data_IF_651104199695
#
_entry.id   IF_651104199695
#
_cell.length_a   1.000
_cell.length_b   1.000
_cell.length_c   1.000
_cell.angle_alpha   90.00
_cell.angle_beta   90.00
_cell.angle_gamma   90.00
#
_symmetry.space_group_name_H-M   'P 1'
#
loop_
_entity.id
_entity.type
_entity.pdbx_description
1 polymer ?
#
# COMPACT_ATOMS: atom_id res chain seq x y z
N UNK A 1 47.82 33.02 19.50
CA UNK A 1 46.89 31.78 20.47
C UNK A 1 45.47 32.56 20.53
N UNK A 2 44.78 31.86 19.78
CA UNK A 2 43.06 32.03 20.03
C UNK A 2 42.51 30.96 19.76
N UNK A 3 41.95 30.55 21.15
CA UNK A 3 40.70 29.22 20.95
C UNK A 3 39.43 29.42 20.39
N UNK A 4 39.15 29.31 19.56
CA UNK A 4 38.21 28.97 18.49
C UNK A 4 36.92 28.20 19.36
N UNK A 5 36.09 29.07 20.09
CA UNK A 5 34.90 28.20 20.73
C UNK A 5 33.58 27.98 19.56
N UNK A 6 33.57 26.71 18.78
CA UNK A 6 32.53 26.02 18.38
C UNK A 6 31.08 26.35 19.20
N UNK A 7 30.70 27.11 19.02
CA UNK A 7 29.47 27.38 19.33
C UNK A 7 28.07 26.47 18.66
N UNK A 8 28.12 25.24 19.59
CA UNK A 8 27.61 24.73 18.98
C UNK A 8 25.55 25.26 18.91
N UNK A 9 25.33 25.57 17.15
CA UNK A 9 23.80 25.99 17.24
C UNK A 9 23.06 25.04 17.35
N UNK A 10 22.08 25.23 18.66
CA UNK A 10 21.45 24.68 19.46
C UNK A 10 20.09 24.96 18.31
N UNK A 11 19.25 23.71 17.92
CA UNK A 11 18.16 23.32 16.72
C UNK A 11 17.09 24.30 17.41
N UNK A 12 16.73 25.39 16.17
CA UNK A 12 15.78 26.30 15.91
C UNK A 12 14.44 25.04 15.98
N UNK A 13 14.16 24.97 17.54
CA UNK A 13 12.50 25.05 17.74
C UNK A 13 11.64 25.75 18.03
N UNK A 14 11.27 25.96 16.95
CA UNK A 14 10.04 26.69 16.50
C UNK A 14 9.31 26.30 15.10
N UNK A 15 8.71 25.09 14.94
CA UNK A 15 7.53 25.31 13.86
C UNK A 15 6.28 24.49 14.37
N UNK A 16 5.08 25.12 14.21
CA UNK A 16 3.99 24.21 14.65
C UNK A 16 3.94 22.55 14.77
N UNK A 17 5.09 22.24 13.36
CA UNK A 17 5.09 20.91 13.65
C UNK A 17 5.95 20.24 14.77
N UNK A 18 6.41 21.05 15.18
CA UNK A 18 7.25 20.21 17.17
C UNK A 18 6.33 20.24 17.43
N UNK A 19 5.45 21.15 17.33
CA UNK A 19 4.33 21.53 18.65
C UNK A 19 3.32 20.03 18.97
N UNK A 20 2.99 19.72 17.78
CA UNK A 20 2.19 18.43 17.50
C UNK A 20 3.00 17.40 18.24
N UNK A 21 4.16 17.37 17.69
CA UNK A 21 4.54 16.20 18.18
C UNK A 21 4.66 15.82 19.56
N UNK A 22 5.13 16.66 19.99
CA UNK A 22 5.11 16.98 21.52
C UNK A 22 3.68 17.19 22.63
N UNK A 23 2.86 17.70 21.77
CA UNK A 23 1.92 17.28 22.20
C UNK A 23 0.92 16.10 22.18
N UNK A 24 1.39 15.28 21.36
CA UNK A 24 0.53 13.90 21.06
C UNK A 24 1.40 13.18 22.00
N UNK A 25 2.73 13.15 22.62
CA UNK A 25 3.16 13.07 23.74
C UNK A 25 3.04 12.96 25.02
N UNK A 26 2.28 14.40 25.07
CA UNK A 26 1.61 14.70 26.00
C UNK A 26 0.40 13.67 26.78
N UNK A 27 -0.01 13.96 28.15
CA UNK A 27 -1.58 13.58 28.57
C UNK A 27 -2.50 14.37 28.66
N UNK A 28 -3.94 14.00 29.09
CA UNK A 28 -4.92 14.36 28.90
C UNK A 28 -5.14 15.35 27.67
N UNK A 29 -6.00 16.43 28.16
CA UNK A 29 -6.73 17.61 27.46
C UNK A 29 -5.70 17.66 26.18
N UNK A 30 -4.38 18.16 26.47
CA UNK A 30 -3.31 18.70 25.30
C UNK A 30 -3.57 17.43 24.53
N UNK A 31 -3.30 16.10 24.49
CA UNK A 31 -3.04 15.25 23.83
C UNK A 31 -3.89 14.57 22.75
N UNK A 32 -5.71 15.11 23.84
CA UNK A 32 -6.95 15.32 23.26
C UNK A 32 -6.99 15.89 21.81
N UNK A 33 -6.26 17.32 22.53
CA UNK A 33 -6.88 18.25 21.28
C UNK A 33 -5.24 17.94 20.06
N UNK A 34 -4.27 17.69 20.50
CA UNK A 34 -3.50 17.25 19.37
C UNK A 34 -3.64 16.50 18.48
N UNK A 35 -4.70 15.14 18.65
CA UNK A 35 -5.06 14.23 18.26
C UNK A 35 -6.18 14.40 17.39
N UNK A 36 -7.28 15.38 17.84
CA UNK A 36 -7.91 16.22 16.89
C UNK A 36 -7.02 16.91 15.88
N UNK A 37 -6.05 17.78 16.15
CA UNK A 37 -5.43 18.72 15.29
C UNK A 37 -4.72 17.06 14.34
N UNK A 38 -4.47 16.53 14.53
CA UNK A 38 -3.57 14.94 13.50
C UNK A 38 -4.84 14.84 12.73
N UNK A 39 -6.21 14.51 13.23
CA UNK A 39 -7.08 13.80 12.79
C UNK A 39 -7.06 15.03 11.04
N UNK A 40 -7.49 15.65 11.65
CA UNK A 40 -7.93 16.97 10.94
C UNK A 40 -6.82 17.48 9.91
N UNK A 41 -5.60 16.94 9.93
CA UNK A 41 -4.39 17.16 9.24
C UNK A 41 -4.29 16.12 8.10
N UNK A 42 -4.89 15.15 8.78
CA UNK A 42 -5.06 13.63 7.99
C UNK A 42 -5.48 13.52 7.19
N UNK A 43 -7.42 13.88 7.36
CA UNK A 43 -8.40 13.78 6.24
C UNK A 43 -8.10 14.71 4.85
N UNK A 44 -7.37 16.06 5.67
CA UNK A 44 -6.90 16.77 4.52
C UNK A 44 -5.99 16.12 3.44
N UNK A 45 -5.03 15.22 3.70
CA UNK A 45 -4.13 14.01 3.12
C UNK A 45 -5.09 13.32 2.66
N UNK A 46 -5.78 12.57 3.33
CA UNK A 46 -6.43 11.34 2.29
C UNK A 46 -7.43 11.98 1.59
N UNK A 47 -8.15 13.57 1.32
CA UNK A 47 -8.88 13.97 0.69
C UNK A 47 -8.17 14.20 -0.35
N UNK A 48 -6.95 14.85 -0.62
CA UNK A 48 -5.81 14.84 -1.79
C UNK A 48 -5.94 13.68 -2.16
N UNK A 49 -5.56 12.65 -1.95
CA UNK A 49 -5.32 11.32 -2.31
C UNK A 49 -6.48 10.80 -3.36
N UNK A 50 -7.67 10.98 -2.48
CA UNK A 50 -8.57 10.50 -3.01
C UNK A 50 -9.74 11.39 -4.61
N UNK A 51 -9.28 12.34 -4.18
CA UNK A 51 -9.41 13.17 -5.57
C UNK A 51 -8.43 13.25 -6.44
N UNK A 52 -7.25 12.89 -6.34
CA UNK A 52 -5.92 12.66 -7.22
C UNK A 52 -6.81 10.74 -8.00
N UNK A 53 -7.10 10.34 -7.31
CA UNK A 53 -7.18 9.06 -8.00
C UNK A 53 -8.75 8.62 -8.66
N UNK A 54 -9.52 10.14 -8.01
CA UNK A 54 -11.43 10.18 -8.78
C UNK A 54 -11.20 9.98 -9.66
N UNK A 55 -10.66 9.97 -10.87
CA UNK A 55 -10.82 10.03 -12.55
C UNK A 55 -10.74 8.55 -12.76
N UNK A 56 -10.14 7.50 -12.10
CA UNK A 56 -9.92 6.09 -12.45
C UNK A 56 -11.35 5.82 -11.29
N UNK A 57 -12.29 5.95 -10.82
CA UNK A 57 -13.52 5.39 -10.30
C UNK A 57 -14.24 6.13 -10.67
N UNK A 58 -14.92 6.31 -11.81
CA UNK A 58 -15.98 6.65 -12.31
C UNK A 58 -17.20 6.48 -12.01
N UNK A 59 -17.46 5.35 -11.45
CA UNK A 59 -18.08 4.68 -10.49
C UNK A 59 -18.74 5.21 -9.27
N UNK A 60 -17.35 5.75 -8.38
CA UNK A 60 -17.78 6.23 -7.28
C UNK A 60 -18.59 7.72 -6.88
N UNK A 61 -19.15 7.87 -5.64
CA UNK A 61 -19.67 8.86 -6.02
C UNK A 61 -19.23 10.24 -4.71
N UNK A 62 -19.26 11.18 -4.90
CA UNK A 62 -18.48 12.22 -4.20
C UNK A 62 -18.48 11.83 -2.57
N UNK A 63 -19.80 11.55 -2.03
CA UNK A 63 -20.26 11.53 -0.77
C UNK A 63 -19.86 10.09 -0.26
N UNK A 64 -19.54 9.09 -1.17
CA UNK A 64 -18.51 7.46 -1.18
C UNK A 64 -17.22 8.10 -1.12
N UNK A 65 -16.51 8.75 -1.72
CA UNK A 65 -15.36 9.49 -1.73
C UNK A 65 -15.04 9.89 -0.44
N UNK A 66 -15.75 11.02 0.44
CA UNK A 66 -15.48 11.64 1.27
C UNK A 66 -15.53 10.57 2.60
N UNK A 67 -16.97 9.80 2.52
CA UNK A 67 -16.58 8.89 3.72
C UNK A 67 -15.03 8.23 3.59
N UNK A 68 -15.01 7.00 2.17
CA UNK A 68 -13.57 6.55 1.98
C UNK A 68 -12.14 7.30 2.81
N UNK A 69 -12.29 9.20 2.71
CA UNK A 69 -11.15 10.17 3.17
C UNK A 69 -11.56 10.04 4.73
N UNK A 70 -12.53 9.89 4.94
CA UNK A 70 -12.88 10.59 6.83
C UNK A 70 -12.31 9.32 7.40
N UNK A 71 -13.18 7.57 6.66
CA UNK A 71 -11.97 6.42 7.61
C UNK A 71 -10.50 5.87 6.88
N UNK A 72 -10.18 6.53 6.21
CA UNK A 72 -8.45 6.59 5.78
C UNK A 72 -8.36 7.35 6.93
N UNK A 73 -8.75 8.31 7.11
CA UNK A 73 -7.98 9.43 8.35
C UNK A 73 -7.90 8.56 9.99
N UNK A 74 -9.25 8.04 9.98
CA UNK A 74 -9.20 7.18 11.17
C UNK A 74 -8.18 6.01 11.14
N UNK A 75 -7.84 5.54 9.99
CA UNK A 75 -7.39 4.13 10.49
C UNK A 75 -5.78 5.06 10.49
N UNK A 76 -5.63 5.98 9.71
CA UNK A 76 -4.30 6.79 10.17
C UNK A 76 -3.84 7.35 11.06
N UNK A 77 -4.70 8.35 11.79
CA UNK A 77 -4.42 8.54 13.22
C UNK A 77 -4.25 7.24 14.17
N UNK A 78 -4.69 6.03 13.95
CA UNK A 78 -4.50 4.84 15.45
C UNK A 78 -3.12 4.18 14.86
N UNK A 79 -2.49 4.56 13.11
CA UNK A 79 -1.61 3.56 12.71
C UNK A 79 -0.47 4.87 13.28
N UNK A 80 -0.75 6.05 12.99
CA UNK A 80 0.48 7.06 13.78
C UNK A 80 0.76 6.97 15.12
N UNK A 81 -0.47 7.03 15.92
CA UNK A 81 -0.14 6.93 17.21
C UNK A 81 0.61 5.60 18.04
N UNK A 82 0.08 4.79 17.21
CA UNK A 82 0.94 3.22 17.53
C UNK A 82 2.50 3.11 17.48
N UNK A 83 2.80 3.50 16.36
CA UNK A 83 4.50 4.12 16.01
C UNK A 83 4.82 5.60 16.26
N UNK A 84 4.32 6.22 17.14
CA UNK A 84 4.91 7.91 17.24
C UNK A 84 6.16 7.96 17.63
N UNK A 85 6.84 6.25 18.63
CA UNK A 85 7.86 6.20 18.81
C UNK A 85 8.98 6.03 17.91
N UNK A 86 8.73 5.50 16.67
CA UNK A 86 9.29 4.98 15.60
C UNK A 86 9.66 6.44 14.95
N UNK A 87 9.16 7.44 14.65
CA UNK A 87 9.39 8.85 14.33
C UNK A 87 11.35 9.43 14.71
N UNK A 88 11.87 9.08 13.96
CA UNK A 88 12.89 9.55 13.46
C UNK A 88 13.99 10.97 13.80
N UNK A 89 12.77 11.60 13.22
CA UNK A 89 12.89 13.78 12.98
C UNK A 89 13.44 13.45 11.59
N UNK A 90 14.16 12.63 10.80
CA UNK A 90 14.64 12.76 9.58
C UNK A 90 13.73 13.96 8.46
N UNK A 91 12.66 13.83 8.77
CA UNK A 91 11.40 14.70 8.04
C UNK A 91 10.52 15.24 8.83
N UNK A 92 9.69 16.52 8.43
CA UNK A 92 8.61 17.07 9.48
C UNK A 92 7.83 16.28 9.55
N UNK A 93 7.32 16.13 11.51
CA UNK A 93 6.00 15.44 11.47
C UNK A 93 5.21 14.94 10.58
N UNK A 94 4.06 16.23 10.00
CA UNK A 94 3.39 15.85 9.52
C UNK A 94 3.64 15.62 7.81
N UNK A 95 4.79 15.43 7.59
CA UNK A 95 5.26 14.72 6.14
C UNK A 95 5.15 13.47 6.53
N UNK A 96 5.81 12.65 7.71
CA UNK A 96 5.66 11.26 8.21
C UNK A 96 4.31 10.90 8.39
N UNK A 97 3.57 11.88 8.80
CA UNK A 97 2.45 11.30 9.48
C UNK A 97 0.96 11.36 8.19
N UNK A 98 1.43 12.24 6.84
CA UNK A 98 0.70 11.83 5.54
C UNK A 98 0.78 10.91 5.23
N UNK A 99 2.32 10.15 5.45
CA UNK A 99 2.39 8.69 4.61
C UNK A 99 1.50 7.78 4.79
N UNK A 100 0.58 7.72 6.45
CA UNK A 100 0.04 6.87 6.61
C UNK A 100 -1.26 7.51 5.52
N UNK A 101 -2.23 8.45 6.00
CA UNK A 101 -3.38 8.77 5.54
C UNK A 101 -3.20 8.86 3.72
N UNK A 102 -2.08 8.73 2.76
CA UNK A 102 -2.41 8.24 1.50
C UNK A 102 -1.93 6.85 1.53
N UNK A 103 -1.49 6.28 2.64
CA UNK A 103 -1.58 4.27 2.10
C UNK A 103 -2.85 3.98 2.36
N UNK A 104 -3.53 4.53 3.58
CA UNK A 104 -5.29 3.94 3.72
C UNK A 104 -6.21 4.12 2.91
N UNK A 105 -5.83 5.72 2.40
CA UNK A 105 -7.01 6.14 1.38
C UNK A 105 -6.86 5.21 0.05
N UNK A 106 -5.56 5.03 -0.21
CA UNK A 106 -5.12 3.99 -1.33
C UNK A 106 -5.37 2.73 -1.43
N UNK A 107 -5.38 2.04 -0.27
CA UNK A 107 -6.09 0.43 0.24
C UNK A 107 -7.15 0.69 0.12
N UNK A 108 -7.92 1.61 0.65
CA UNK A 108 -9.57 1.42 0.50
C UNK A 108 -10.29 2.10 -0.70
N UNK A 109 -9.72 2.88 -1.17
CA UNK A 109 -9.81 3.16 -2.84
C UNK A 109 -9.98 1.75 -3.56
N UNK A 110 -8.73 1.11 -3.74
CA UNK A 110 -8.84 0.16 -4.28
C UNK A 110 -9.49 -1.31 -3.78
N UNK A 111 -9.89 -1.31 -2.34
CA UNK A 111 -10.94 -1.73 -1.89
C UNK A 111 -12.29 -1.95 -2.28
N UNK A 112 -12.41 -0.39 -2.59
CA UNK A 112 -14.09 0.12 -3.03
C UNK A 112 -14.20 -0.19 -4.35
N UNK A 113 -12.86 -0.20 -5.61
CA UNK A 113 -12.91 -0.14 -7.14
C UNK A 113 -13.25 -2.12 -7.03
N UNK A 114 -12.70 -2.82 -6.58
CA UNK A 114 -12.96 -4.26 -6.60
C UNK A 114 -14.37 -4.45 -5.72
N UNK A 115 -15.33 -4.00 -5.19
CA UNK A 115 -16.44 -4.50 -4.65
C UNK A 115 -17.13 -4.96 -5.54
N UNK A 116 -17.50 -5.98 -5.59
CA UNK A 116 -19.04 -6.25 -6.69
C UNK A 116 -18.45 -6.57 -7.78
N UNK A 117 -17.11 -6.78 -8.25
CA UNK A 117 -16.11 -7.13 -9.60
C UNK A 117 -15.73 -9.11 -9.48
N UNK A 118 -16.75 -9.72 -9.89
CA UNK A 118 -16.04 -10.76 -9.95
C UNK A 118 -14.74 -10.99 -9.86
N UNK A 119 -13.82 -11.89 -8.76
CA UNK A 119 -12.76 -12.06 -9.06
C UNK A 119 -12.47 -13.25 -9.83
N UNK A 120 -11.51 -13.40 -10.91
CA UNK A 120 -11.60 -14.85 -11.36
C UNK A 120 -10.39 -15.71 -10.62
N UNK A 121 -11.08 -16.71 -9.60
CA UNK A 121 -10.39 -18.04 -8.90
C UNK A 121 -10.21 -18.97 -9.31
N UNK A 122 -10.92 -19.44 -10.49
CA UNK A 122 -11.22 -21.01 -11.54
C UNK A 122 -10.33 -20.72 -12.23
N UNK A 123 -9.10 -21.96 -12.05
CA UNK A 123 -8.33 -22.14 -13.17
C UNK A 123 -8.55 -21.66 -15.07
N UNK A 124 -9.85 -22.12 -15.16
CA UNK A 124 -10.45 -22.07 -16.13
C UNK A 124 -10.90 -20.60 -16.64
N UNK A 125 -10.76 -19.53 -15.61
CA UNK A 125 -11.14 -17.94 -15.92
C UNK A 125 -9.57 -17.34 -16.49
N UNK A 126 -9.15 -18.14 -16.52
CA UNK A 126 -7.54 -17.38 -16.33
C UNK A 126 -6.95 -17.05 -18.00
N UNK A 127 -7.37 -17.15 -18.68
CA UNK A 127 -7.67 -16.60 -20.27
C UNK A 127 -6.96 -15.51 -20.00
N UNK A 128 -6.75 -14.27 -19.39
CA UNK A 128 -5.86 -13.35 -18.87
C UNK A 128 -4.66 -13.45 -18.99
N UNK A 129 -3.61 -14.58 -18.94
CA UNK A 129 -2.58 -15.05 -19.42
C UNK A 129 -2.16 -15.00 -20.84
N UNK A 130 -3.72 -15.42 -21.85
CA UNK A 130 -3.38 -15.87 -22.98
C UNK A 130 -3.57 -13.72 -23.85
N UNK A 131 -4.56 -13.05 -23.04
CA UNK A 131 -4.67 -12.31 -23.42
C UNK A 131 -3.76 -10.94 -23.86
N UNK A 132 -2.44 -11.51 -22.27
CA UNK A 132 -1.03 -10.22 -22.69
C UNK A 132 -0.52 -10.81 -24.19
N UNK A 133 -1.42 -11.12 -25.23
CA UNK A 133 -0.83 -10.94 -26.77
C UNK A 133 0.96 -10.28 -26.21
N UNK A 134 1.65 -10.18 -26.72
CA UNK A 134 2.80 -9.47 -26.34
C UNK A 134 2.66 -8.32 -27.58
N UNK A 135 2.92 -7.12 -27.04
CA UNK A 135 2.80 -5.68 -27.94
C UNK A 135 3.40 -6.41 -29.27
N UNK A 136 2.49 -5.48 -30.45
CA UNK A 136 3.40 -6.17 -31.58
C UNK A 136 4.71 -5.74 -31.68
N UNK A 137 5.20 -4.71 -30.98
CA UNK A 137 6.79 -4.74 -30.73
C UNK A 137 7.73 -5.06 -29.80
N UNK A 138 6.87 -6.34 -29.32
CA UNK A 138 7.91 -7.43 -28.16
C UNK A 138 8.36 -8.08 -29.35
N UNK A 139 9.94 -8.08 -28.83
CA UNK A 139 10.92 -9.27 -28.98
C UNK A 139 10.92 -10.48 -29.03
N UNK A 140 11.49 -11.28 -29.73
CA UNK A 140 11.47 -12.99 -29.61
C UNK A 140 11.76 -13.11 -28.29
N UNK A 141 12.59 -12.43 -27.43
CA UNK A 141 13.33 -12.57 -26.72
C UNK A 141 12.15 -12.93 -25.52
N UNK A 142 11.29 -11.22 -25.49
CA UNK A 142 10.85 -11.03 -24.73
C UNK A 142 9.61 -12.21 -24.65
N UNK A 143 8.80 -12.74 -26.10
CA UNK A 143 8.50 -13.89 -25.83
C UNK A 143 8.67 -14.93 -25.47
N UNK A 144 9.58 -15.14 -25.72
CA UNK A 144 10.24 -16.44 -24.84
C UNK A 144 10.37 -16.69 -23.34
N UNK A 145 11.20 -15.30 -22.66
CA UNK A 145 10.94 -15.33 -21.71
C UNK A 145 9.27 -15.26 -20.81
N UNK A 146 8.48 -14.48 -21.45
CA UNK A 146 6.88 -14.88 -21.07
C UNK A 146 6.58 -15.99 -21.54
N UNK A 147 6.55 -17.13 -22.73
CA UNK A 147 6.28 -18.09 -22.54
C UNK A 147 6.85 -19.10 -21.34
N UNK A 148 8.14 -19.05 -20.91
CA UNK A 148 9.02 -19.78 -19.68
C UNK A 148 7.99 -19.51 -18.40
N UNK A 149 8.08 -18.30 -18.45
CA UNK A 149 7.52 -18.00 -17.27
C UNK A 149 6.05 -18.61 -17.08
N UNK A 150 5.30 -18.81 -18.09
CA UNK A 150 3.92 -19.05 -18.09
C UNK A 150 3.70 -20.89 -17.79
N UNK A 151 5.00 -21.51 -18.72
CA UNK A 151 5.24 -22.77 -18.46
C UNK A 151 5.51 -22.96 -16.81
N UNK A 152 6.29 -22.22 -15.97
CA UNK A 152 6.64 -22.60 -14.65
C UNK A 152 5.97 -22.08 -13.73
N UNK A 153 4.82 -21.64 -13.99
CA UNK A 153 3.74 -20.78 -13.02
C UNK A 153 2.96 -22.15 -12.60
N UNK A 154 2.32 -22.78 -14.22
CA UNK A 154 1.78 -23.91 -14.30
C UNK A 154 2.37 -25.00 -13.76
N UNK A 155 3.54 -25.52 -14.25
CA UNK A 155 4.20 -26.80 -13.35
C UNK A 155 5.19 -26.61 -11.75
N UNK A 156 5.52 -25.49 -11.39
CA UNK A 156 5.90 -25.88 -10.34
C UNK A 156 5.05 -24.83 -9.08
N UNK A 157 3.91 -24.53 -9.58
CA UNK A 157 3.20 -23.94 -8.00
C UNK A 157 1.65 -24.83 -8.37
N UNK A 158 1.65 -24.83 -6.67
CA UNK A 158 0.63 -25.58 -6.59
C UNK A 158 -0.38 -24.91 -7.15
N UNK A 159 -1.94 -25.54 -7.28
CA UNK A 159 -3.60 -24.83 -7.64
C UNK A 159 -3.42 -23.51 -6.86
N UNK A 160 -3.26 -23.64 -5.52
CA UNK A 160 -3.41 -22.29 -4.76
C UNK A 160 -2.48 -21.38 -4.34
N UNK A 161 -1.18 -21.60 -4.52
CA UNK A 161 -0.01 -20.46 -5.02
C UNK A 161 -0.17 -20.02 -6.20
N UNK A 162 -0.65 -20.51 -7.51
CA UNK A 162 -1.17 -19.99 -8.69
C UNK A 162 -2.36 -19.37 -8.82
N UNK A 163 -3.50 -19.03 -8.24
CA UNK A 163 -4.48 -18.69 -7.99
C UNK A 163 -3.94 -17.44 -7.32
N UNK A 164 -3.71 -17.48 -6.16
CA UNK A 164 -3.25 -16.09 -5.34
C UNK A 164 -2.11 -15.17 -5.79
N UNK A 165 -0.86 -16.17 -6.94
CA UNK A 165 -0.31 -15.11 -7.47
C UNK A 165 -0.61 -14.37 -8.57
N UNK A 166 -1.68 -15.03 -9.55
CA UNK A 166 -2.34 -14.88 -10.57
C UNK A 166 -3.28 -13.21 -9.96
N UNK A 167 -4.08 -13.91 -8.80
CA UNK A 167 -5.11 -12.76 -8.72
C UNK A 167 -4.55 -11.52 -8.01
N UNK A 168 -3.09 -11.53 -7.39
CA UNK A 168 -2.77 -10.59 -6.76
C UNK A 168 -1.79 -10.00 -7.97
N UNK A 169 -0.80 -10.42 -8.58
CA UNK A 169 -0.06 -10.11 -9.24
C UNK A 169 -0.28 -9.47 -10.78
N UNK A 170 -1.27 -9.90 -11.01
CA UNK A 170 -1.86 -10.16 -13.03
C UNK A 170 -2.71 -9.65 -12.69
N UNK A 171 -3.60 -9.74 -12.16
CA UNK A 171 -5.20 -8.87 -12.01
C UNK A 171 -5.32 -8.12 -11.28
N UNK A 172 -4.30 -7.76 -10.17
CA UNK A 172 -4.22 -6.58 -9.51
C UNK A 172 -5.20 -6.55 -8.26
N UNK A 173 -5.73 -7.80 -7.92
CA UNK A 173 -6.59 -7.63 -6.54
C UNK A 173 -6.05 -7.21 -4.94
N UNK A 174 -6.64 -6.58 -4.82
CA UNK A 174 -5.84 -6.22 -3.80
C UNK A 174 -6.15 -7.47 -2.50
N UNK A 175 -4.94 -7.53 -1.65
CA UNK A 175 -4.78 -8.54 -0.83
C UNK A 175 -5.64 -9.00 0.06
N UNK A 176 -6.80 -7.49 0.67
CA UNK A 176 -7.51 -7.39 1.50
C UNK A 176 -8.54 -7.80 0.91
N UNK A 177 -9.25 -7.64 -0.31
CA UNK A 177 -10.09 -8.30 -0.96
C UNK A 177 -10.36 -9.52 -1.04
N UNK A 178 -8.80 -10.24 -1.76
CA UNK A 178 -8.71 -11.98 -2.39
C UNK A 178 -8.90 -12.49 -0.60
N UNK A 179 -8.11 -11.73 0.17
CA UNK A 179 -8.54 -12.36 2.02
C UNK A 179 -9.65 -12.65 2.72
N UNK A 180 -10.38 -11.62 2.11
CA UNK A 180 -12.25 -11.65 2.43
C UNK A 180 -12.88 -12.49 1.55
N UNK A 181 -12.47 -13.24 0.73
CA UNK A 181 -13.20 -13.99 -0.63
C UNK A 181 -12.43 -15.75 -0.71
N UNK A 182 -11.37 -15.57 0.19
CA UNK A 182 -10.74 -16.99 0.41
C UNK A 182 -10.99 -17.09 2.00
N UNK A 183 -11.56 -16.22 2.37
CA UNK A 183 -11.87 -16.73 4.25
C UNK A 183 -10.64 -16.87 4.68
N UNK A 184 -9.62 -16.42 4.60
CA UNK A 184 -7.91 -16.20 5.55
C UNK A 184 -7.87 -15.06 5.62
N UNK A 185 -6.22 -15.27 6.00
CA UNK A 185 -5.60 -13.54 6.88
C UNK A 185 -4.80 -12.84 5.31
N UNK A 186 -4.61 -11.97 5.38
CA UNK A 186 -3.35 -11.36 4.69
C UNK A 186 -1.86 -11.87 5.23
N UNK A 187 -1.79 -12.07 6.54
CA UNK A 187 -0.29 -12.55 6.58
C UNK A 187 -0.31 -14.28 5.74
N UNK A 188 -1.19 -15.19 5.72
CA UNK A 188 -1.44 -16.16 5.17
C UNK A 188 -0.95 -16.11 3.79
N UNK A 189 -2.06 -14.94 3.32
CA UNK A 189 -1.51 -14.61 1.34
C UNK A 189 0.20 -14.28 1.58
N UNK A 190 0.44 -13.43 1.95
CA UNK A 190 1.58 -13.05 2.01
C UNK A 190 2.62 -13.97 2.06
N UNK A 191 2.30 -15.11 3.17
CA UNK A 191 3.37 -16.36 2.98
C UNK A 191 3.06 -17.05 1.32
N UNK A 192 2.49 -17.29 1.07
CA UNK A 192 2.33 -18.38 0.15
C UNK A 192 2.38 -17.28 -0.94
N UNK A 193 2.44 -16.27 -1.20
CA UNK A 193 3.20 -15.24 -2.14
C UNK A 193 4.52 -15.27 -2.06
N UNK A 194 5.02 -15.33 -0.93
CA UNK A 194 6.24 -15.43 -1.09
C UNK A 194 6.95 -16.64 -1.35
N UNK A 195 6.59 -17.47 -1.15
CA UNK A 195 6.46 -18.94 -1.03
C UNK A 195 6.31 -19.23 -2.86
N UNK A 196 5.92 -19.07 -3.41
CA UNK A 196 5.14 -19.09 -4.90
C UNK A 196 6.23 -18.38 -5.64
N UNK A 197 6.58 -17.10 -5.35
CA UNK A 197 7.79 -16.25 -5.99
C UNK A 197 9.26 -16.16 -5.46
N UNK A 198 9.49 -17.48 -4.48
CA UNK A 198 10.53 -17.84 -4.05
C UNK A 198 10.84 -19.27 -5.39
N UNK A 199 9.77 -19.89 -5.56
CA UNK A 199 10.30 -21.64 -6.31
C UNK A 199 10.56 -21.01 -7.80
N UNK A 200 9.38 -19.70 -8.15
CA UNK A 200 9.79 -19.74 -9.55
C UNK A 200 11.08 -18.84 -9.60
N UNK A 201 11.83 -18.28 -8.69
CA UNK A 201 13.02 -18.04 -9.16
C UNK A 201 13.83 -19.11 -9.07
N UNK A 202 13.64 -19.77 -8.16
CA UNK A 202 14.74 -20.95 -7.91
C UNK A 202 14.91 -21.80 -9.25
N UNK A 203 13.48 -22.16 -9.98
CA UNK A 203 13.33 -23.08 -11.01
C UNK A 203 13.65 -22.24 -12.66
N UNK A 204 13.46 -20.68 -12.56
CA UNK A 204 13.76 -20.19 -13.37
C UNK A 204 15.61 -19.87 -13.67
N UNK A 205 16.04 -19.92 -12.40
CA UNK A 205 17.40 -20.05 -12.39
C UNK A 205 18.09 -21.30 -12.88
N UNK A 206 17.61 -22.53 -12.46
CA UNK A 206 18.35 -23.24 -12.88
C UNK A 206 18.31 -24.32 -14.01
N UNK A 207 16.80 -23.05 -15.12
CA UNK A 207 16.67 -23.38 -16.35
C UNK A 207 17.98 -22.14 -16.97
N UNK A 208 18.48 -21.40 -16.54
CA UNK A 208 19.11 -20.89 -17.35
C UNK A 208 20.56 -20.83 -17.71
#
# INVERSE_FOLDING_TARGET
MIPSTLRREEPVLDTPTDTLLTDLRSDGRTRDAAVEELHALLVRAARFEVARRRPSLPHLRGDELDDIAQEAADDAVVSVLARLDDFRGESRFTTWAYKFALLEAAVKLRKRAWQGREVPLEPEQWTGFSAADPSPAATAEQRELLARLQHAIKEVLTPHQRQILVAIALNGVPIDVLAERLNTTRGALYKTLHDARRKLREHLEEGS
#
